data_IF_337288103609
#
_entry.id   IF_337288103609
#
_cell.length_a   1.000
_cell.length_b   1.000
_cell.length_c   1.000
_cell.angle_alpha   90.00
_cell.angle_beta   90.00
_cell.angle_gamma   90.00
#
_symmetry.space_group_name_H-M   'P 1'
#
loop_
_entity.id
_entity.type
_entity.pdbx_description
1 polymer ?
#
# COMPACT_ATOMS: atom_id res chain seq x y z
N UNK A 1 -1.71 3.89 -11.29
CA UNK A 1 -1.93 2.44 -11.04
C UNK A 1 -3.70 1.87 -10.84
N UNK A 2 -4.18 1.20 -11.26
CA UNK A 2 -5.60 0.52 -11.28
C UNK A 2 -5.86 0.03 -9.93
N UNK A 3 -6.96 -0.23 -9.64
CA UNK A 3 -7.47 -1.15 -8.37
C UNK A 3 -6.74 -2.37 -8.41
N UNK A 4 -7.15 -3.15 -9.85
CA UNK A 4 -7.13 -4.21 -10.38
C UNK A 4 -5.53 -4.81 -10.41
N UNK A 5 -5.14 -3.39 -11.02
CA UNK A 5 -3.61 -3.73 -11.23
C UNK A 5 -2.75 -3.96 -9.89
N UNK A 6 -3.13 -3.14 -8.83
CA UNK A 6 -2.59 -3.10 -7.26
C UNK A 6 -2.70 -4.81 -6.92
N UNK A 7 -4.12 -4.47 -7.32
CA UNK A 7 -4.80 -6.02 -6.39
C UNK A 7 -3.83 -7.21 -6.79
N UNK A 8 -3.71 -7.44 -8.29
CA UNK A 8 -3.23 -8.67 -9.15
C UNK A 8 -1.51 -8.57 -8.46
N UNK A 9 -0.72 -7.59 -8.37
CA UNK A 9 0.41 -7.20 -7.92
C UNK A 9 0.67 -7.46 -6.62
N UNK A 10 -0.32 -7.49 -5.91
CA UNK A 10 -0.38 -7.84 -4.26
C UNK A 10 -0.14 -9.27 -4.27
N UNK A 11 -1.06 -10.05 -4.90
CA UNK A 11 -0.97 -11.46 -4.96
C UNK A 11 -2.15 -11.76 -4.82
N UNK A 12 -3.33 -10.65 -5.40
CA UNK A 12 -5.20 -11.12 -5.31
C UNK A 12 -5.58 -11.65 -6.59
N UNK A 13 -6.01 -12.77 -6.56
CA UNK A 13 -6.58 -13.19 -8.16
C UNK A 13 -7.66 -12.17 -8.94
N UNK A 14 -7.24 -11.96 -10.08
CA UNK A 14 -7.44 -11.08 -10.57
C UNK A 14 -9.07 -10.56 -11.49
N UNK A 15 -9.38 -11.70 -11.23
CA UNK A 15 -11.39 -11.54 -11.30
C UNK A 15 -11.77 -10.99 -10.16
N UNK A 16 -10.92 -11.43 -9.05
CA UNK A 16 -11.55 -10.58 -7.68
C UNK A 16 -11.18 -9.00 -7.55
N UNK A 17 -9.82 -9.20 -8.02
CA UNK A 17 -8.76 -7.90 -7.53
C UNK A 17 -9.77 -6.53 -7.07
N UNK A 18 -10.19 -6.16 -8.15
CA UNK A 18 -10.73 -4.87 -8.42
C UNK A 18 -12.02 -4.41 -7.17
N UNK A 19 -12.60 -5.86 -6.90
CA UNK A 19 -14.10 -5.74 -6.03
C UNK A 19 -13.01 -5.58 -4.46
N UNK A 20 -12.38 -6.61 -4.02
CA UNK A 20 -11.49 -6.58 -2.86
C UNK A 20 -10.54 -5.11 -2.69
N UNK A 21 -9.78 -4.67 -3.48
CA UNK A 21 -8.85 -3.61 -3.33
C UNK A 21 -10.16 -2.45 -2.90
N UNK A 22 -11.66 -2.02 -3.93
CA UNK A 22 -12.54 -1.52 -3.76
C UNK A 22 -13.00 -0.85 -2.59
N UNK A 23 -13.39 -2.63 -1.41
CA UNK A 23 -14.24 -2.90 -0.59
C UNK A 23 -12.60 -2.55 0.71
N UNK A 24 -11.81 -2.50 0.26
CA UNK A 24 -10.63 -1.98 1.28
C UNK A 24 -10.42 -0.16 1.48
N UNK A 25 -10.83 0.54 0.22
CA UNK A 25 -10.48 1.34 -0.01
C UNK A 25 -11.56 2.69 0.53
N UNK A 26 -12.85 1.32 0.04
CA UNK A 26 -14.41 2.13 0.64
C UNK A 26 -14.36 1.57 2.39
N UNK A 27 -13.55 1.16 3.35
CA UNK A 27 -13.47 0.71 4.63
C UNK A 27 -14.62 -0.44 4.95
N UNK A 28 -15.38 -1.24 3.57
CA UNK A 28 -15.89 -1.94 3.98
C UNK A 28 -15.15 -3.37 4.49
N UNK A 29 -14.16 -3.78 4.08
CA UNK A 29 -13.41 -4.61 4.66
C UNK A 29 -12.10 -3.91 4.96
N UNK A 30 -11.37 -4.68 6.39
CA UNK A 30 -9.77 -4.12 6.32
C UNK A 30 -8.91 -4.99 5.88
N UNK A 31 -8.11 -5.08 5.30
CA UNK A 31 -6.88 -5.95 4.55
C UNK A 31 -6.10 -6.34 5.84
N UNK A 32 -5.78 -7.46 5.34
CA UNK A 32 -4.89 -8.21 6.99
C UNK A 32 -3.06 -6.93 6.56
N UNK A 33 -2.58 -7.52 7.53
CA UNK A 33 -1.36 -6.46 7.74
C UNK A 33 -0.20 -7.28 6.93
N UNK A 34 0.03 -8.89 6.23
CA UNK A 34 0.29 -9.19 5.36
C UNK A 34 0.07 -8.71 3.98
N UNK A 35 -1.28 -8.49 3.99
CA UNK A 35 -1.44 -7.49 2.65
C UNK A 35 -1.61 -6.23 2.70
N UNK A 36 -1.55 -5.25 3.44
CA UNK A 36 -0.92 -4.27 3.08
C UNK A 36 0.56 -4.08 3.27
N UNK A 37 1.70 -5.39 4.12
CA UNK A 37 2.99 -5.45 3.55
C UNK A 37 2.75 -5.21 1.79
N UNK A 38 1.97 -6.10 0.99
CA UNK A 38 2.26 -6.46 -0.24
C UNK A 38 2.08 -5.19 -1.21
N UNK A 39 0.79 -4.39 -0.65
CA UNK A 39 0.52 -3.14 -1.16
C UNK A 39 1.74 -2.24 -0.98
N UNK A 40 2.46 -1.96 0.11
CA UNK A 40 3.21 -1.04 0.15
C UNK A 40 4.47 -1.48 -0.32
N UNK A 41 4.85 -2.48 -0.91
CA UNK A 41 6.02 -3.46 -1.87
C UNK A 41 5.66 -2.67 -3.56
N UNK A 42 4.57 -2.97 -3.80
CA UNK A 42 4.04 -2.83 -4.73
C UNK A 42 3.83 -1.29 -5.21
N UNK A 43 3.52 -0.40 -4.13
CA UNK A 43 3.51 1.34 -4.11
C UNK A 43 4.65 1.76 -4.32
N UNK A 44 5.58 0.93 -3.33
CA UNK A 44 7.12 1.51 -3.37
C UNK A 44 6.77 2.84 -2.30
N UNK A 45 6.30 2.33 -0.83
CA UNK A 45 6.02 3.18 0.26
C UNK A 45 6.67 1.96 1.35
N UNK A 46 6.78 2.96 2.72
CA UNK A 46 6.48 2.29 3.93
C UNK A 46 5.25 1.61 4.25
N UNK A 47 5.07 0.58 4.91
CA UNK A 47 3.70 -0.14 5.58
C UNK A 47 3.54 0.92 6.40
N UNK A 48 3.88 1.52 7.82
CA UNK A 48 3.34 2.47 8.61
C UNK A 48 2.63 3.99 8.00
N UNK A 49 3.03 3.82 6.38
CA UNK A 49 2.70 5.13 5.87
C UNK A 49 0.82 5.26 5.87
N UNK A 50 0.12 3.76 5.66
CA UNK A 50 -1.26 3.29 5.57
C UNK A 50 -1.59 3.16 7.02
N UNK A 51 -0.91 3.20 8.05
CA UNK A 51 -1.84 3.38 9.24
C UNK A 51 -1.59 4.52 10.03
N UNK A 52 -0.72 5.56 9.37
CA UNK A 52 -0.38 7.00 9.69
C UNK A 52 -1.78 8.01 9.35
N UNK A 53 -2.45 8.36 10.71
CA UNK A 53 -4.07 9.54 10.17
C UNK A 53 -3.46 10.83 9.85
N UNK A 54 -2.68 11.29 10.80
CA UNK A 54 -2.19 12.30 10.37
C UNK A 54 -1.26 12.68 9.29
N UNK A 55 -1.88 13.08 8.11
CA UNK A 55 -1.42 13.67 6.94
C UNK A 55 0.11 13.70 6.36
N UNK A 56 0.66 15.25 7.83
CA UNK A 56 1.80 15.73 7.76
C UNK A 56 2.96 14.89 8.32
N UNK A 57 2.25 14.10 8.92
CA UNK A 57 2.96 12.95 9.75
C UNK A 57 3.28 11.87 8.71
N UNK A 58 2.37 11.75 7.60
CA UNK A 58 2.63 10.62 6.76
C UNK A 58 3.39 10.75 5.72
N UNK A 59 3.44 12.18 5.20
CA UNK A 59 3.97 13.01 4.26
C UNK A 59 5.55 12.78 4.58
N UNK A 60 5.80 13.01 5.98
CA UNK A 60 6.92 13.10 6.58
C UNK A 60 7.91 11.57 6.40
N UNK A 61 7.43 10.51 6.26
CA UNK A 61 7.19 9.06 6.54
C UNK A 61 7.64 8.68 5.17
N UNK A 62 7.28 9.25 4.46
CA UNK A 62 7.53 8.46 3.15
C UNK A 62 8.71 9.30 2.88
N UNK A 63 8.49 10.53 2.60
CA UNK A 63 10.19 11.79 2.19
C UNK A 63 11.36 10.96 2.89
N UNK A 64 11.08 10.35 4.28
CA UNK A 64 12.28 9.55 4.76
C UNK A 64 12.44 8.79 4.14
N UNK A 65 11.26 7.69 3.72
CA UNK A 65 11.71 6.44 3.11
C UNK A 65 12.06 6.63 1.69
N UNK A 66 11.84 7.17 1.02
CA UNK A 66 12.19 7.79 -0.34
C UNK A 66 13.70 8.27 -0.38
N UNK A 67 14.44 8.93 0.61
CA UNK A 67 15.61 9.42 0.82
C UNK A 67 16.20 8.72 1.37
N UNK A 68 16.20 7.49 2.66
CA UNK A 68 16.90 6.81 3.03
C UNK A 68 16.66 5.59 2.64
N UNK A 69 15.70 4.90 2.77
CA UNK A 69 15.10 3.44 2.71
C UNK A 69 15.86 3.35 0.91
N UNK A 70 15.42 3.64 0.07
CA UNK A 70 15.70 3.57 -1.18
C UNK A 70 16.79 3.26 -1.90
N UNK A 71 17.50 4.83 -1.09
CA UNK A 71 19.20 4.86 -2.11
C UNK A 71 19.80 3.73 -1.23
N UNK A 72 19.79 3.19 -0.33
CA UNK A 72 20.68 1.99 0.37
C UNK A 72 20.17 0.75 -0.03
N UNK A 73 19.61 0.86 -0.89
CA UNK A 73 18.99 -0.67 -1.68
C UNK A 73 19.09 -0.98 -3.21
N UNK A 74 19.57 0.29 -3.77
CA UNK A 74 20.31 0.11 -5.16
C UNK A 74 21.67 -0.52 -5.42
#
# INVERSE_FOLDING_TARGET
>A
MTQEKLGVLAGIEEETARSRVSQYEGGIHRPTFEMMCSFAKVLNVPECYFYTVNDELAEMILALYLTHYRYSKK
#
